data_IF_145812069148
#
_entry.id   IF_145812069148
#
_cell.length_a   1.000
_cell.length_b   1.000
_cell.length_c   1.000
_cell.angle_alpha   90.00
_cell.angle_beta   90.00
_cell.angle_gamma   90.00
#
_symmetry.space_group_name_H-M   'P 1'
#
loop_
_entity.id
_entity.type
_entity.pdbx_description
1 polymer ?
#
# COMPACT_ATOMS: atom_id res chain seq x y z
N UNK A 1 46.75 -16.40 59.52
CA UNK A 1 45.70 -15.31 60.09
C UNK A 1 45.79 -13.91 60.06
N UNK A 2 45.18 -13.33 58.99
CA UNK A 2 43.57 -13.78 59.05
C UNK A 2 42.95 -13.10 57.64
N UNK A 3 41.76 -13.90 56.96
CA UNK A 3 41.16 -13.69 56.08
C UNK A 3 40.58 -12.15 55.76
N UNK A 4 40.64 -11.24 54.50
CA UNK A 4 39.85 -10.35 54.68
C UNK A 4 38.08 -11.11 54.65
N UNK A 5 37.16 -10.76 55.29
CA UNK A 5 36.08 -10.81 55.39
C UNK A 5 35.35 -10.51 53.92
N UNK A 6 34.31 -10.87 53.20
CA UNK A 6 33.82 -11.08 51.56
C UNK A 6 32.58 -10.61 53.23
N UNK A 7 32.05 -9.58 53.31
CA UNK A 7 31.06 -8.72 54.03
C UNK A 7 29.82 -9.33 52.67
N UNK A 8 28.88 -10.46 53.32
CA UNK A 8 27.61 -10.51 52.37
C UNK A 8 26.02 -9.91 52.32
N UNK A 9 26.51 -8.46 52.51
CA UNK A 9 25.51 -8.05 53.24
C UNK A 9 25.62 -6.63 52.95
N UNK A 10 25.41 -6.65 51.01
CA UNK A 10 24.96 -5.52 50.44
C UNK A 10 24.54 -5.67 48.74
N UNK A 11 23.59 -7.17 48.61
CA UNK A 11 23.39 -7.32 47.56
C UNK A 11 21.67 -6.92 47.21
N UNK A 12 21.82 -5.32 47.74
CA UNK A 12 20.76 -4.47 47.29
C UNK A 12 20.60 -4.52 45.42
N UNK A 13 20.57 -4.84 44.70
CA UNK A 13 20.14 -4.81 43.20
C UNK A 13 19.41 -4.03 43.43
N UNK A 14 19.35 -2.52 43.60
CA UNK A 14 18.42 -1.31 43.13
C UNK A 14 18.43 -2.12 41.31
N UNK A 15 17.18 -2.87 41.66
CA UNK A 15 16.38 -3.10 40.14
C UNK A 15 16.33 -1.19 39.20
N UNK A 16 17.52 -0.81 38.69
CA UNK A 16 17.13 -0.09 37.66
C UNK A 16 16.11 0.44 36.46
N UNK A 17 15.36 0.85 36.68
CA UNK A 17 14.01 0.86 35.83
C UNK A 17 15.00 0.86 34.48
N UNK A 18 14.45 -0.14 33.68
CA UNK A 18 14.83 -0.12 31.91
C UNK A 18 14.55 1.72 31.58
N UNK A 19 15.50 2.01 30.80
CA UNK A 19 15.13 3.18 29.92
C UNK A 19 14.42 3.18 29.07
N UNK A 20 13.72 2.05 28.62
CA UNK A 20 12.39 1.89 27.95
C UNK A 20 11.01 1.68 28.86
N UNK A 21 11.13 1.17 29.91
CA UNK A 21 10.03 1.34 30.41
C UNK A 21 8.60 2.01 30.57
N UNK A 22 8.59 3.39 29.57
CA UNK A 22 8.04 4.16 29.73
C UNK A 22 7.40 3.77 28.14
N UNK A 23 8.15 2.87 27.36
CA UNK A 23 7.85 3.08 25.83
C UNK A 23 6.34 2.19 25.57
N UNK A 24 5.41 3.22 24.95
CA UNK A 24 4.09 2.51 24.89
C UNK A 24 3.89 1.34 24.07
N UNK A 25 3.23 0.16 23.96
CA UNK A 25 2.81 -0.90 23.38
C UNK A 25 2.16 -0.62 22.60
N UNK A 26 2.56 -0.60 21.42
CA UNK A 26 1.84 0.01 20.07
C UNK A 26 1.07 -1.87 19.43
N UNK A 27 -0.14 -1.65 19.25
CA UNK A 27 -1.23 -2.78 18.75
C UNK A 27 -0.83 -2.81 17.40
N UNK A 28 -0.43 -4.30 16.88
CA UNK A 28 -0.41 -4.55 15.51
C UNK A 28 -1.28 -3.88 14.90
N UNK A 29 -0.73 -3.40 13.23
CA UNK A 29 -1.73 -3.37 12.31
C UNK A 29 -2.94 -3.75 12.17
N UNK A 30 -3.92 -3.55 12.00
CA UNK A 30 -5.53 -4.80 11.41
C UNK A 30 -5.41 -5.95 10.35
N UNK A 31 -4.55 -5.30 9.57
CA UNK A 31 -4.38 -5.99 8.39
C UNK A 31 -3.26 -7.31 8.61
N UNK A 32 -1.99 -7.10 9.20
CA UNK A 32 -1.10 -8.15 9.84
C UNK A 32 -1.63 -8.79 10.54
N UNK A 33 -2.20 -8.33 11.89
CA UNK A 33 -2.83 -9.58 12.78
C UNK A 33 -3.89 -10.01 12.14
N UNK A 34 -4.72 -9.81 11.17
CA UNK A 34 -5.82 -10.57 10.41
C UNK A 34 -5.04 -11.51 9.80
N UNK A 35 -3.80 -11.15 9.11
CA UNK A 35 -3.14 -12.07 7.93
C UNK A 35 -2.18 -13.25 9.20
N UNK A 36 -2.27 -12.94 10.36
CA UNK A 36 -0.95 -13.79 11.39
C UNK A 36 -2.47 -14.95 11.88
N UNK A 37 -3.58 -14.16 11.92
CA UNK A 37 -4.54 -15.08 12.80
C UNK A 37 -4.89 -15.99 11.65
N UNK A 38 -5.05 -15.40 10.29
CA UNK A 38 -5.59 -16.68 9.17
C UNK A 38 -4.24 -18.02 8.96
N UNK A 39 -2.95 -17.50 9.39
CA UNK A 39 -1.87 -18.33 9.34
C UNK A 39 -2.12 -19.41 10.09
N UNK A 40 -2.63 -19.09 11.44
CA UNK A 40 -2.90 -19.68 13.23
C UNK A 40 -3.87 -20.56 12.73
N UNK A 41 -5.10 -20.17 11.31
CA UNK A 41 -6.19 -20.89 11.77
C UNK A 41 -5.90 -22.83 10.45
N UNK A 42 -6.48 -23.40 10.91
CA UNK A 42 -6.18 -24.72 10.39
C UNK A 42 -7.46 -25.31 10.03
N UNK A 43 -8.84 -24.33 9.43
CA UNK A 43 -9.63 -25.04 9.12
C UNK A 43 -9.76 -24.70 7.40
N UNK A 44 -10.45 -26.25 6.92
CA UNK A 44 -9.86 -26.82 5.15
C UNK A 44 -10.57 -25.53 4.59
N UNK A 45 -11.79 -24.31 5.15
CA UNK A 45 -12.40 -23.47 4.07
C UNK A 45 -11.93 -21.99 4.23
N UNK A 46 -11.02 -22.05 4.59
CA UNK A 46 -10.66 -20.86 5.57
C UNK A 46 -10.38 -19.89 4.24
N UNK A 47 -11.08 -18.56 4.05
CA UNK A 47 -10.39 -17.70 3.31
C UNK A 47 -10.02 -16.34 3.29
N UNK A 48 -9.01 -15.63 3.07
CA UNK A 48 -8.25 -14.67 3.19
C UNK A 48 -8.38 -13.57 2.30
N UNK A 49 -9.27 -12.82 2.74
CA UNK A 49 -10.02 -11.00 1.57
C UNK A 49 -9.34 -10.02 2.51
N UNK A 50 -8.14 -10.03 3.35
CA UNK A 50 -7.55 -8.99 4.02
C UNK A 50 -6.41 -8.08 3.35
N UNK A 51 -5.47 -9.15 2.47
CA UNK A 51 -4.43 -8.61 1.67
C UNK A 51 -4.73 -8.21 0.15
N UNK A 52 -4.15 -6.83 -0.17
CA UNK A 52 -4.38 -6.47 -1.35
C UNK A 52 -2.71 -7.25 -1.68
N UNK A 53 -2.90 -8.31 -2.07
CA UNK A 53 -2.04 -9.50 -2.71
C UNK A 53 -2.83 -9.93 -3.92
N UNK A 54 -2.13 -9.90 -5.31
CA UNK A 54 -2.79 -10.53 -5.97
C UNK A 54 -2.46 -12.26 -5.73
N UNK A 55 -3.46 -13.03 -6.07
CA UNK A 55 -3.37 -14.33 -6.72
C UNK A 55 -4.04 -14.62 -8.13
N UNK A 56 -3.72 -16.13 -8.36
CA UNK A 56 -4.13 -17.01 -8.98
C UNK A 56 -5.64 -17.49 -8.71
N UNK A 57 -5.82 -18.30 -9.81
CA UNK A 57 -7.09 -19.54 -9.52
C UNK A 57 -7.43 -20.17 -8.57
N UNK A 58 -6.06 -20.67 -8.47
CA UNK A 58 -6.08 -21.58 -7.07
C UNK A 58 -5.66 -20.66 -5.89
N UNK A 59 -5.88 -19.48 -5.60
CA UNK A 59 -5.66 -19.18 -4.61
C UNK A 59 -3.93 -18.33 -4.41
N UNK A 60 -2.92 -18.92 -4.81
CA UNK A 60 -1.57 -18.62 -4.73
C UNK A 60 -0.51 -17.50 -5.24
N UNK A 61 0.02 -17.42 -4.64
CA UNK A 61 0.83 -15.66 -5.21
C UNK A 61 1.43 -16.34 -6.65
N UNK A 62 0.76 -15.13 -7.51
CA UNK A 62 1.10 -15.35 -9.12
C UNK A 62 2.27 -14.62 -9.56
N UNK A 63 3.56 -14.75 -9.99
CA UNK A 63 5.17 -14.16 -10.58
C UNK A 63 4.24 -13.99 -11.98
N UNK A 64 4.53 -12.41 -11.85
CA UNK A 64 4.07 -11.79 -13.86
C UNK A 64 5.09 -12.98 -14.55
N UNK A 65 4.66 -13.27 -15.66
CA UNK A 65 5.48 -14.01 -16.64
C UNK A 65 6.45 -12.58 -17.06
N UNK A 66 6.00 -11.11 -17.61
CA UNK A 66 6.91 -10.53 -17.54
C UNK A 66 8.48 -9.85 -16.72
N UNK A 67 8.21 -10.35 -15.14
CA UNK A 67 8.82 -10.16 -14.53
C UNK A 67 9.59 -11.13 -14.29
N UNK A 68 9.39 -12.76 -14.44
CA UNK A 68 10.15 -13.59 -14.97
C UNK A 68 10.45 -13.69 -15.81
N UNK A 69 10.80 -13.19 -16.93
CA UNK A 69 11.48 -13.10 -18.29
C UNK A 69 12.49 -11.90 -17.72
N UNK A 70 12.40 -11.17 -17.20
CA UNK A 70 13.20 -9.79 -16.70
C UNK A 70 14.16 -10.43 -15.76
N UNK A 71 13.63 -11.36 -14.98
CA UNK A 71 14.34 -12.17 -13.59
C UNK A 71 15.76 -12.55 -14.66
N UNK A 72 15.29 -13.70 -15.72
CA UNK A 72 16.22 -14.47 -16.41
C UNK A 72 17.26 -13.72 -16.90
N UNK A 73 16.70 -12.26 -17.80
CA UNK A 73 17.77 -11.05 -18.41
C UNK A 73 18.39 -10.98 -17.75
N UNK A 74 18.39 -10.18 -15.83
CA UNK A 74 19.16 -9.53 -15.25
C UNK A 74 20.01 -11.14 -14.67
N UNK A 75 19.61 -12.22 -14.59
CA UNK A 75 20.70 -13.60 -14.02
C UNK A 75 21.30 -13.72 -15.07
N UNK A 76 21.72 -13.12 -16.34
CA UNK A 76 22.22 -14.19 -17.39
C UNK A 76 23.68 -12.89 -17.43
N UNK A 77 23.33 -11.74 -17.14
CA UNK A 77 24.17 -10.29 -17.00
C UNK A 77 25.46 -10.44 -16.57
N UNK A 78 25.28 -11.31 -15.28
CA UNK A 78 26.82 -11.28 -14.47
C UNK A 78 27.07 -10.09 -13.59
N UNK A 79 25.64 -9.57 -13.43
CA UNK A 79 26.02 -8.65 -12.76
C UNK A 79 26.49 -8.37 -11.12
N UNK A 80 26.91 -7.01 -10.55
CA UNK A 80 27.29 -7.32 -8.84
C UNK A 80 26.23 -6.22 -8.56
N UNK A 81 26.77 -6.69 -6.66
CA UNK A 81 25.60 -6.23 -6.03
C UNK A 81 26.38 -4.55 -5.43
N UNK A 82 26.61 -3.72 -6.27
CA UNK A 82 27.22 -2.31 -5.91
C UNK A 82 25.44 -1.64 -5.70
N UNK A 83 26.63 -0.63 -4.89
CA UNK A 83 25.35 0.25 -4.37
C UNK A 83 25.33 1.21 -5.84
N UNK A 84 24.26 1.93 -5.85
CA UNK A 84 23.31 2.97 -6.48
C UNK A 84 23.57 4.08 -6.05
N UNK A 85 23.46 5.04 -6.95
CA UNK A 85 23.48 6.16 -6.90
C UNK A 85 22.08 6.72 -5.65
N UNK A 86 22.48 7.41 -4.72
CA UNK A 86 21.85 7.68 -3.70
C UNK A 86 20.19 8.03 -4.28
N UNK A 87 20.25 9.01 -5.11
CA UNK A 87 18.55 8.66 -6.06
C UNK A 87 18.00 7.52 -6.44
N UNK A 88 18.88 6.89 -6.55
CA UNK A 88 18.54 5.30 -7.10
C UNK A 88 19.16 5.04 -8.51
N UNK A 89 18.29 3.90 -9.55
CA UNK A 89 18.63 4.36 -11.02
C UNK A 89 18.30 5.03 -11.80
N UNK A 90 19.16 5.71 -13.05
CA UNK A 90 18.54 6.68 -13.74
C UNK A 90 17.80 6.07 -14.49
N UNK A 91 17.67 4.75 -14.97
CA UNK A 91 17.15 4.33 -15.67
C UNK A 91 15.52 4.20 -15.35
N UNK A 92 15.26 3.54 -14.29
CA UNK A 92 14.30 2.87 -13.48
C UNK A 92 13.34 4.43 -13.16
N UNK A 93 14.35 5.74 -12.82
CA UNK A 93 13.45 7.03 -12.18
C UNK A 93 12.90 7.48 -13.86
N UNK A 94 13.45 7.24 -14.89
CA UNK A 94 13.19 7.97 -16.23
C UNK A 94 12.06 6.99 -16.56
N UNK A 95 11.89 5.95 -16.80
CA UNK A 95 10.64 5.23 -17.21
C UNK A 95 9.69 5.17 -16.24
N UNK A 96 10.10 5.53 -14.96
CA UNK A 96 8.84 5.64 -13.91
C UNK A 96 7.94 6.81 -14.50
N UNK A 97 8.99 8.11 -14.53
CA UNK A 97 8.11 9.17 -14.62
C UNK A 97 7.76 9.28 -16.50
N UNK A 98 7.76 8.43 -17.19
CA UNK A 98 7.28 8.42 -18.42
C UNK A 98 6.01 7.09 -18.06
N UNK A 99 6.27 6.48 -17.31
CA UNK A 99 4.94 5.87 -17.00
C UNK A 99 3.70 6.32 -16.25
N UNK A 100 4.16 7.39 -15.68
CA UNK A 100 3.33 7.96 -14.98
C UNK A 100 2.89 9.53 -15.34
N UNK A 101 3.82 10.59 -16.04
CA UNK A 101 2.99 11.40 -17.12
C UNK A 101 2.72 11.49 -18.23
N UNK A 102 2.85 9.72 -19.00
CA UNK A 102 2.87 9.56 -20.62
C UNK A 102 4.17 10.05 -20.75
N UNK A 103 4.20 9.88 -22.02
CA UNK A 103 5.76 10.24 -22.83
C UNK A 103 5.34 11.85 -23.22
N UNK A 104 4.39 11.83 -23.87
CA UNK A 104 4.33 13.72 -24.18
C UNK A 104 4.37 14.57 -22.92
N UNK A 105 3.78 14.15 -21.63
CA UNK A 105 3.60 14.70 -20.07
C UNK A 105 4.88 14.94 -19.56
N UNK A 106 6.35 13.50 -19.73
CA UNK A 106 7.16 13.52 -19.53
C UNK A 106 8.12 14.69 -20.26
N UNK A 107 8.23 14.46 -21.31
CA UNK A 107 8.96 15.63 -22.74
C UNK A 107 8.43 16.79 -22.33
N UNK A 108 7.80 17.48 -22.16
CA UNK A 108 7.25 18.82 -21.44
C UNK A 108 8.06 19.31 -20.75
N UNK A 109 8.03 18.47 -19.48
CA UNK A 109 8.12 18.37 -18.28
C UNK A 109 9.89 18.08 -17.34
N UNK A 110 10.34 17.32 -18.67
CA UNK A 110 11.86 16.45 -17.77
C UNK A 110 12.46 17.53 -17.47
N UNK A 111 12.66 18.58 -17.49
CA UNK A 111 13.67 19.77 -16.86
C UNK A 111 13.31 20.59 -15.54
N UNK A 112 12.00 19.78 -15.57
CA UNK A 112 11.27 20.52 -14.50
C UNK A 112 10.75 19.37 -13.90
N UNK A 113 10.95 18.18 -13.42
CA UNK A 113 10.95 17.17 -12.65
C UNK A 113 12.45 16.48 -11.88
N UNK A 114 11.95 16.39 -10.17
CA UNK A 114 13.05 15.81 -9.47
C UNK A 114 12.45 14.65 -9.02
N UNK A 115 13.36 13.85 -9.33
CA UNK A 115 12.76 12.17 -9.00
C UNK A 115 13.31 11.42 -8.16
N UNK A 116 13.26 10.71 -7.46
CA UNK A 116 14.30 9.91 -6.73
C UNK A 116 13.40 8.57 -6.02
N UNK A 117 14.14 7.17 -6.13
CA UNK A 117 13.69 5.92 -6.19
C UNK A 117 13.50 5.92 -4.79
N UNK A 118 12.42 5.59 -4.01
CA UNK A 118 12.19 5.21 -2.82
C UNK A 118 11.91 3.45 -2.51
N UNK A 119 11.75 3.25 -0.97
CA UNK A 119 10.99 1.83 -0.76
C UNK A 119 9.73 2.10 -1.02
N UNK A 120 9.90 1.40 -2.26
CA UNK A 120 7.79 1.42 -2.64
C UNK A 120 7.09 2.67 -2.55
N UNK A 121 5.85 2.51 -2.40
CA UNK A 121 4.88 3.75 -2.53
C UNK A 121 4.94 4.55 -0.83
N UNK A 122 5.13 3.56 0.42
CA UNK A 122 5.20 4.03 1.26
C UNK A 122 6.45 4.61 1.71
N UNK A 123 7.70 4.66 1.47
CA UNK A 123 9.16 5.59 1.09
C UNK A 123 8.76 6.44 0.34
N UNK A 124 7.95 6.74 -1.01
CA UNK A 124 7.33 7.94 -1.33
C UNK A 124 7.04 8.32 -0.53
N UNK A 125 5.75 8.18 0.01
CA UNK A 125 4.84 9.46 0.71
C UNK A 125 5.66 9.73 1.91
N UNK A 126 6.16 8.77 2.67
CA UNK A 126 7.28 9.55 3.86
C UNK A 126 8.26 10.58 3.55
N UNK A 127 9.07 10.26 2.05
CA UNK A 127 10.77 11.05 1.79
C UNK A 127 9.39 12.51 0.90
N UNK A 128 8.08 12.45 0.57
CA UNK A 128 7.45 13.68 0.02
C UNK A 128 7.04 14.41 1.53
N UNK A 129 6.50 13.69 2.86
CA UNK A 129 6.38 14.50 3.79
C UNK A 129 7.74 15.09 4.30
N UNK A 130 8.61 14.27 4.34
CA UNK A 130 9.58 15.47 5.08
C UNK A 130 10.18 16.19 4.29
N UNK A 131 10.00 15.58 2.86
CA UNK A 131 10.31 17.25 1.57
C UNK A 131 9.65 18.42 2.03
N UNK A 132 8.34 17.96 2.21
CA UNK A 132 7.58 19.31 2.51
C UNK A 132 7.56 19.66 3.83
N UNK A 133 7.67 18.85 4.96
CA UNK A 133 8.00 19.86 6.30
C UNK A 133 9.39 20.65 6.13
N UNK A 134 10.44 19.92 5.18
CA UNK A 134 11.62 20.70 5.37
C UNK A 134 11.75 21.87 4.34
N UNK A 135 11.24 21.63 3.28
CA UNK A 135 11.60 22.92 2.19
C UNK A 135 10.29 23.57 1.83
N UNK A 136 8.85 23.55 2.34
CA UNK A 136 7.90 24.02 1.97
C UNK A 136 7.43 24.72 3.23
N UNK A 137 7.01 26.18 2.31
CA UNK A 137 5.85 26.83 3.08
C UNK A 137 4.42 26.99 3.65
N UNK A 138 4.21 25.74 3.22
CA UNK A 138 2.64 25.05 3.06
C UNK A 138 2.83 24.82 4.89
N UNK A 139 0.83 24.36 5.02
CA UNK A 139 0.66 24.63 5.94
C UNK A 139 0.92 22.70 6.65
N UNK A 140 0.80 22.47 7.83
CA UNK A 140 1.35 21.35 8.39
C UNK A 140 0.33 20.01 8.35
N UNK A 141 -1.18 20.77 7.56
CA UNK A 141 -2.49 19.94 7.34
C UNK A 141 -2.32 19.43 6.19
N UNK A 142 -2.71 17.91 6.14
CA UNK A 142 -2.83 16.76 4.87
C UNK A 142 -4.39 16.76 5.22
N UNK A 143 -5.19 16.95 4.12
CA UNK A 143 -6.17 16.32 3.60
C UNK A 143 -6.11 14.99 3.41
N UNK A 144 -6.81 13.86 3.85
CA UNK A 144 -6.30 12.51 3.97
C UNK A 144 -8.49 11.83 3.74
N UNK A 145 -8.82 11.26 3.04
CA UNK A 145 -10.17 10.73 2.47
C UNK A 145 -10.59 9.93 3.89
N UNK A 146 -11.87 10.03 3.54
CA UNK A 146 -12.25 8.75 4.72
C UNK A 146 -13.21 7.96 3.37
N UNK A 147 -13.32 6.57 3.82
CA UNK A 147 -12.01 5.96 4.29
C UNK A 147 -10.91 6.28 3.37
N UNK A 148 -9.51 5.64 3.94
CA UNK A 148 -8.11 5.30 3.58
C UNK A 148 -7.56 4.74 3.43
N UNK A 149 -6.50 4.25 3.35
CA UNK A 149 -5.44 3.56 2.82
C UNK A 149 -5.20 3.55 5.16
N UNK A 150 -5.17 3.26 5.70
CA UNK A 150 -4.90 2.99 6.88
C UNK A 150 -3.21 3.61 7.71
N UNK A 151 -2.14 3.62 6.42
CA UNK A 151 -0.85 3.86 6.76
C UNK A 151 -0.77 5.05 6.60
N UNK A 152 -1.58 5.91 5.58
CA UNK A 152 -1.68 7.54 5.36
C UNK A 152 -1.52 8.30 6.48
N UNK A 153 -2.36 7.93 7.44
CA UNK A 153 -2.44 8.20 8.81
C UNK A 153 -1.12 8.17 9.51
N UNK A 154 -0.42 7.18 9.63
CA UNK A 154 0.97 6.44 10.32
C UNK A 154 2.19 7.47 9.66
N UNK A 155 1.91 7.25 8.38
CA UNK A 155 2.98 8.04 7.67
C UNK A 155 3.38 9.51 8.38
N UNK A 156 1.91 10.32 7.68
CA UNK A 156 1.73 11.92 8.05
C UNK A 156 2.03 12.28 9.37
N UNK A 157 1.40 11.48 10.37
CA UNK A 157 1.12 12.00 11.74
C UNK A 157 2.65 11.55 12.45
N UNK A 158 3.41 10.64 11.98
CA UNK A 158 4.63 10.54 12.39
C UNK A 158 5.71 11.70 12.14
N UNK A 159 5.54 12.45 10.93
CA UNK A 159 6.52 13.73 10.46
C UNK A 159 5.73 15.07 10.90
N UNK A 160 4.62 14.68 12.24
CA UNK A 160 3.95 15.80 12.66
C UNK A 160 3.43 16.79 11.81
N UNK A 161 2.64 15.85 10.74
CA UNK A 161 1.09 16.79 10.15
C UNK A 161 -0.02 16.53 10.72
N UNK A 162 -0.65 17.61 10.79
CA UNK A 162 -1.99 17.74 10.68
C UNK A 162 -2.83 16.78 10.24
N UNK A 163 -3.58 15.39 10.54
CA UNK A 163 -4.21 14.77 9.47
C UNK A 163 -5.51 15.18 9.87
N UNK A 164 -6.48 15.67 9.03
CA UNK A 164 -7.79 16.06 8.65
C UNK A 164 -8.37 15.47 7.59
N UNK A 165 -9.13 14.77 7.98
CA UNK A 165 -10.35 14.33 6.99
C UNK A 165 -11.85 15.10 6.32
N UNK A 166 -11.94 14.37 4.70
CA UNK A 166 -13.03 14.48 4.19
C UNK A 166 -13.49 13.38 3.57
N UNK A 167 -14.88 13.24 3.78
CA UNK A 167 -15.85 12.40 3.32
C UNK A 167 -15.69 12.17 2.08
N UNK A 168 -15.09 10.78 1.53
CA UNK A 168 -14.66 10.19 0.29
C UNK A 168 -15.96 9.24 -0.17
N UNK A 169 -16.34 8.48 0.89
CA UNK A 169 -17.16 7.42 0.36
C UNK A 169 -18.68 7.99 1.43
N UNK A 170 -19.84 7.24 0.85
CA UNK A 170 -21.02 7.54 0.92
C UNK A 170 -21.48 6.14 1.03
N UNK A 171 -21.18 5.69 2.53
CA UNK A 171 -22.28 4.77 2.79
C UNK A 171 -23.70 3.83 2.94
N UNK A 172 -24.32 4.69 2.58
CA UNK A 172 -25.69 4.28 2.57
C UNK A 172 -25.86 4.47 0.83
N UNK A 173 -25.44 5.23 0.01
CA UNK A 173 -25.67 5.00 -1.48
C UNK A 173 -24.70 4.19 -2.03
N UNK A 174 -23.62 4.04 -0.91
CA UNK A 174 -22.47 3.13 -2.12
C UNK A 174 -21.97 4.17 -2.75
N UNK A 175 -21.68 5.19 -3.23
CA UNK A 175 -21.52 5.93 -4.15
C UNK A 175 -19.88 6.76 -3.57
N UNK A 176 -19.65 7.47 -4.22
CA UNK A 176 -18.44 9.09 -4.20
C UNK A 176 -19.15 9.84 -3.08
N UNK A 177 -19.08 10.26 -2.09
CA UNK A 177 -19.39 12.18 -1.43
C UNK A 177 -18.86 12.85 -2.17
N UNK A 178 -19.25 13.41 -3.18
CA UNK A 178 -18.88 14.54 -4.12
C UNK A 178 -19.03 15.79 -3.94
N UNK A 179 -20.26 16.00 -3.24
CA UNK A 179 -20.23 17.12 -2.94
C UNK A 179 -19.42 17.69 -1.53
N UNK A 180 -19.16 16.59 -0.27
CA UNK A 180 -18.15 16.26 0.21
C UNK A 180 -16.79 16.77 0.32
N UNK A 181 -15.96 16.23 -1.10
CA UNK A 181 -14.84 16.09 -1.69
C UNK A 181 -15.07 17.94 -2.32
N UNK A 182 -15.63 18.55 -2.84
CA UNK A 182 -15.85 19.96 -3.57
C UNK A 182 -15.13 21.20 -2.25
N UNK A 183 -16.47 20.60 -1.73
CA UNK A 183 -16.31 21.81 -0.48
C UNK A 183 -14.72 21.40 0.14
N UNK A 184 -14.33 20.76 0.41
CA UNK A 184 -13.05 20.04 1.18
C UNK A 184 -11.72 20.76 -0.09
N UNK A 185 -12.14 20.20 -1.22
CA UNK A 185 -11.17 21.32 -2.02
C UNK A 185 -11.29 22.68 -2.09
N UNK A 186 -12.48 23.42 -2.16
CA UNK A 186 -12.70 24.93 -1.95
C UNK A 186 -11.88 25.58 -1.49
N UNK A 187 -12.36 24.76 0.36
CA UNK A 187 -11.87 25.33 1.85
C UNK A 187 -10.53 25.17 2.25
N UNK A 188 -10.21 24.10 1.62
CA UNK A 188 -8.29 23.62 1.28
C UNK A 188 -7.19 24.96 1.26
N UNK A 189 -6.99 25.16 1.94
CA UNK A 189 -5.49 26.32 1.22
C UNK A 189 -4.91 25.51 0.15
N UNK A 190 -4.69 25.71 -0.94
CA UNK A 190 -3.54 25.39 -1.67
C UNK A 190 -3.25 23.96 -1.30
N UNK A 191 -3.63 22.82 -2.14
CA UNK A 191 -2.55 21.60 -1.94
C UNK A 191 -2.16 21.08 -3.21
N UNK A 192 -0.88 20.33 -3.09
CA UNK A 192 -0.57 19.19 -4.19
C UNK A 192 -0.05 18.02 -3.76
N UNK A 193 -0.64 17.04 -5.23
CA UNK A 193 -0.59 15.45 -4.85
C UNK A 193 0.47 14.97 -4.90
N UNK A 194 0.51 13.65 -3.44
CA UNK A 194 1.86 12.80 -3.40
C UNK A 194 1.29 11.14 -4.09
N UNK A 195 2.57 10.67 -5.12
CA UNK A 195 2.47 9.57 -5.82
C UNK A 195 3.68 8.82 -5.74
N UNK A 196 4.72 8.55 -6.52
CA UNK A 196 5.76 7.69 -6.54
C UNK A 196 7.20 9.31 -6.35
N UNK A 197 7.72 9.53 -5.81
CA UNK A 197 8.16 10.83 -5.52
C UNK A 197 8.79 11.11 -6.99
N UNK A 198 7.71 12.20 -7.77
CA UNK A 198 7.70 13.19 -8.74
C UNK A 198 7.56 14.50 -8.36
N UNK A 199 8.42 15.13 -7.98
CA UNK A 199 8.36 16.61 -7.89
C UNK A 199 8.27 17.45 -9.45
N UNK A 200 7.14 17.71 -9.73
CA UNK A 200 7.17 18.82 -10.88
C UNK A 200 7.19 20.31 -10.32
N UNK A 201 8.12 20.43 -11.06
CA UNK A 201 8.23 22.00 -10.40
C UNK A 201 7.93 23.50 -11.55
N UNK A 202 7.89 24.41 -11.32
CA UNK A 202 7.35 25.24 -12.36
C UNK A 202 8.05 25.63 -12.83
N UNK A 203 9.50 25.79 -12.88
CA UNK A 203 10.91 26.05 -13.13
C UNK A 203 11.76 24.81 -12.80
N UNK A 204 12.71 25.03 -14.44
CA UNK A 204 14.44 23.90 -14.15
C UNK A 204 15.03 24.29 -13.00
N UNK A 205 15.05 25.65 -12.11
CA UNK A 205 16.30 25.76 -11.26
C UNK A 205 15.14 25.12 -9.66
N UNK A 206 13.75 25.58 -9.86
CA UNK A 206 13.24 24.83 -8.74
C UNK A 206 13.34 23.29 -8.80
N UNK A 207 13.22 22.72 -9.93
CA UNK A 207 13.27 21.15 -10.21
C UNK A 207 14.60 20.85 -9.28
N UNK A 208 15.96 21.50 -9.86
CA UNK A 208 17.39 21.23 -9.69
C UNK A 208 17.69 21.42 -8.43
N UNK A 209 17.17 22.65 -7.37
CA UNK A 209 17.39 22.95 -5.85
C UNK A 209 16.54 21.53 -5.37
N UNK A 210 15.48 21.35 -5.60
CA UNK A 210 14.56 19.79 -5.16
C UNK A 210 14.63 18.66 -5.35
N UNK A 211 16.00 18.54 -6.86
CA UNK A 211 16.88 17.35 -6.40
C UNK A 211 17.88 17.36 -6.03
N UNK A 212 18.37 18.11 -5.19
CA UNK A 212 19.97 18.00 -4.74
C UNK A 212 19.18 17.81 -3.12
N UNK A 213 17.84 18.34 -2.55
CA UNK A 213 17.40 18.31 -1.40
C UNK A 213 16.67 16.70 -1.46
N UNK A 214 16.25 16.39 -1.83
CA UNK A 214 15.95 15.00 -2.10
C UNK A 214 16.83 14.14 -1.90
N UNK A 215 18.58 13.93 -2.66
CA UNK A 215 19.57 13.50 -2.34
C UNK A 215 19.68 13.20 -0.92
N UNK A 216 19.92 15.11 -0.05
CA UNK A 216 20.50 15.16 1.06
C UNK A 216 19.44 14.31 1.44
N UNK A 217 18.05 14.31 1.49
CA UNK A 217 16.76 13.58 2.62
C UNK A 217 17.21 11.78 1.66
N UNK A 218 17.21 11.77 0.97
CA UNK A 218 17.26 9.63 1.05
C UNK A 218 19.20 9.50 1.55
N UNK A 219 20.08 10.07 1.87
CA UNK A 219 21.43 9.67 2.33
C UNK A 219 21.25 9.40 3.57
N UNK A 220 20.72 10.48 4.15
CA UNK A 220 20.33 10.23 5.53
C UNK A 220 19.31 9.16 5.91
N UNK A 221 18.00 8.97 5.28
CA UNK A 221 17.13 8.17 5.58
C UNK A 221 17.20 6.91 5.60
N UNK A 222 17.61 6.82 4.12
CA UNK A 222 18.78 4.96 3.30
C UNK A 222 19.31 5.27 2.69
N UNK A 223 19.90 5.95 2.89
CA UNK A 223 21.67 5.57 2.42
C UNK A 223 21.54 5.83 0.44
N UNK A 224 21.12 4.64 -0.29
CA UNK A 224 20.56 4.48 -1.67
C UNK A 224 19.58 3.37 -1.39
N UNK A 225 18.89 3.06 -2.21
CA UNK A 225 17.51 2.35 -2.47
C UNK A 225 18.30 1.46 -2.97
N UNK A 226 17.73 -0.27 -2.55
CA UNK A 226 17.70 -1.81 -3.45
C UNK A 226 17.94 -1.54 -5.08
N UNK A 227 19.15 -1.98 -5.38
CA UNK A 227 18.65 -2.23 -6.79
C UNK A 227 17.76 -3.30 -7.38
N UNK A 228 18.03 -4.54 -6.89
CA UNK A 228 17.28 -5.66 -7.90
C UNK A 228 15.55 -5.35 -8.37
N UNK A 229 14.94 -5.09 -7.58
CA UNK A 229 13.65 -4.15 -7.83
C UNK A 229 13.20 -2.87 -8.79
N UNK A 230 14.33 -2.48 -8.70
CA UNK A 230 14.47 -1.41 -9.62
C UNK A 230 14.78 -1.77 -11.04
N UNK A 231 15.89 -2.61 -11.37
CA UNK A 231 16.51 -2.99 -12.37
C UNK A 231 15.61 -4.00 -12.96
N UNK A 232 14.64 -5.13 -12.44
CA UNK A 232 13.22 -5.72 -12.82
C UNK A 232 12.74 -4.31 -13.65
N UNK A 233 12.25 -3.39 -13.35
CA UNK A 233 11.15 -2.79 -13.53
C UNK A 233 11.68 -1.73 -14.40
N UNK A 234 12.97 -1.55 -14.85
CA UNK A 234 13.38 -0.87 -15.67
C UNK A 234 13.51 -1.87 -16.86
N UNK A 235 13.97 -2.92 -16.50
CA UNK A 235 14.48 -3.90 -17.91
C UNK A 235 13.05 -4.08 -18.45
N UNK A 236 11.78 -4.42 -18.13
CA UNK A 236 10.68 -4.50 -18.54
C UNK A 236 10.24 -3.37 -18.96
N UNK A 237 10.64 -2.35 -18.65
CA UNK A 237 9.99 -0.74 -19.12
C UNK A 237 10.85 -0.20 -20.49
N UNK A 238 11.85 -0.62 -20.77
CA UNK A 238 12.98 -0.64 -21.76
C UNK A 238 12.54 -1.38 -22.60
N UNK A 239 12.26 -2.75 -22.64
CA UNK A 239 11.64 -3.53 -23.20
C UNK A 239 10.80 -3.38 -23.87
N UNK A 240 10.62 -3.36 -25.53
CA UNK A 240 8.86 -3.62 -26.16
C UNK A 240 8.60 -4.75 -26.06
N UNK A 241 8.97 -5.82 -26.29
CA UNK A 241 8.51 -7.23 -25.77
C UNK A 241 8.00 -7.36 -24.14
N UNK A 242 8.95 -6.88 -23.10
CA UNK A 242 8.53 -7.16 -22.42
C UNK A 242 7.22 -6.18 -21.55
N UNK A 243 7.34 -5.04 -22.26
CA UNK A 243 6.05 -4.46 -21.92
C UNK A 243 4.55 -5.05 -22.40
N UNK A 244 5.11 -5.37 -23.59
CA UNK A 244 3.72 -5.80 -23.98
C UNK A 244 3.56 -7.32 -23.28
N UNK A 245 4.12 -8.15 -22.81
CA UNK A 245 4.10 -9.07 -22.36
C UNK A 245 3.39 -8.62 -20.83
N UNK A 246 3.56 -7.34 -20.01
CA UNK A 246 3.39 -6.90 -18.97
C UNK A 246 1.89 -6.49 -19.00
N UNK A 247 1.84 -5.61 -20.24
CA UNK A 247 0.53 -5.11 -20.07
C UNK A 247 -0.86 -6.65 -20.28
N UNK A 248 0.08 -7.89 -21.28
CA UNK A 248 -1.06 -8.93 -21.11
C UNK A 248 -1.07 -9.41 -19.38
N UNK A 249 -0.06 -9.27 -18.84
CA UNK A 249 -0.24 -9.79 -17.30
C UNK A 249 -1.23 -8.92 -16.55
N UNK A 250 -1.69 -7.95 -16.84
CA UNK A 250 -2.03 -6.41 -16.33
C UNK A 250 -3.25 -6.82 -16.73
N UNK A 251 -3.81 -7.39 -18.07
CA UNK A 251 -5.12 -7.32 -18.33
C UNK A 251 -5.49 -8.60 -17.86
N UNK A 252 -4.57 -9.58 -17.94
CA UNK A 252 -4.97 -11.26 -17.18
C UNK A 252 -5.35 -10.61 -15.31
N UNK A 253 -4.86 -10.08 -14.57
CA UNK A 253 -4.99 -9.90 -12.97
C UNK A 253 -6.49 -9.21 -13.10
N UNK A 254 -6.99 -8.10 -14.02
CA UNK A 254 -7.55 -7.20 -14.32
C UNK A 254 -9.15 -7.84 -14.20
N UNK A 255 -8.88 -8.97 -15.45
CA UNK A 255 -9.92 -9.34 -16.23
C UNK A 255 -10.40 -10.47 -14.86
N UNK A 256 -9.77 -11.40 -14.69
CA UNK A 256 -9.70 -12.42 -13.23
C UNK A 256 -10.45 -11.23 -11.78
N UNK A 257 -10.11 -10.49 -11.89
CA UNK A 257 -10.62 -9.45 -10.36
C UNK A 257 -11.98 -9.06 -11.25
N UNK A 258 -12.18 -8.61 -12.15
CA UNK A 258 -13.72 -8.55 -12.57
C UNK A 258 -14.44 -9.50 -12.64
N UNK A 259 -14.00 -10.99 -13.22
CA UNK A 259 -14.84 -11.90 -13.38
C UNK A 259 -14.96 -12.39 -12.06
N UNK A 260 -14.29 -12.49 -10.90
CA UNK A 260 -14.47 -12.75 -9.52
C UNK A 260 -15.53 -11.67 -8.60
N UNK A 261 -15.18 -10.42 -9.61
CA UNK A 261 -16.36 -9.60 -9.04
C UNK A 261 -18.13 -9.79 -9.51
N UNK A 262 -17.77 -10.20 -10.47
CA UNK A 262 -19.06 -10.50 -11.40
C UNK A 262 -19.86 -11.97 -10.23
N UNK A 263 -18.79 -12.66 -10.27
CA UNK A 263 -18.98 -14.05 -9.69
C UNK A 263 -20.11 -13.49 -8.19
N UNK A 264 -19.02 -12.57 -7.51
CA UNK A 264 -20.03 -12.85 -5.99
C UNK A 264 -21.29 -12.04 -6.22
N UNK A 265 -20.99 -10.94 -6.81
CA UNK A 265 -22.84 -10.28 -7.03
C UNK A 265 -23.46 -11.92 -7.63
N UNK A 266 -23.40 -12.02 -8.68
CA UNK A 266 -24.19 -13.24 -9.16
C UNK A 266 -24.79 -13.96 -8.30
N UNK A 267 -23.40 -15.09 -7.35
CA UNK A 267 -23.95 -15.90 -6.05
C UNK A 267 -24.73 -14.79 -5.13
N UNK A 268 -24.30 -14.00 -4.84
CA UNK A 268 -25.10 -12.98 -3.69
C UNK A 268 -26.19 -13.12 -4.46
N UNK A 269 -26.41 -12.19 -5.71
CA UNK A 269 -27.81 -12.19 -6.15
C UNK A 269 -28.95 -12.98 -6.56
N UNK A 270 -28.64 -14.09 -6.35
CA UNK A 270 -29.43 -15.56 -6.41
C UNK A 270 -29.80 -16.12 -5.09
N UNK A 271 -29.70 -15.68 -3.95
CA UNK A 271 -29.39 -16.10 -2.89
C UNK A 271 -30.48 -15.01 -1.87
N UNK A 272 -30.50 -13.82 -1.97
CA UNK A 272 -31.03 -12.69 -1.73
C UNK A 272 -31.83 -11.69 -2.36
N UNK A 273 -32.79 -10.90 -1.89
CA UNK A 273 -33.61 -9.62 -2.80
C UNK A 273 -32.74 -8.85 -2.50
N UNK A 274 -31.45 -8.59 -1.31
CA UNK A 274 -30.85 -7.36 -1.50
C UNK A 274 -30.09 -6.71 -2.91
N UNK A 275 -29.91 -5.51 -2.90
CA UNK A 275 -29.31 -4.98 -4.29
C UNK A 275 -27.83 -4.71 -3.44
N UNK A 276 -26.95 -5.64 -4.71
CA UNK A 276 -25.58 -5.95 -4.60
C UNK A 276 -24.87 -5.14 -5.70
N UNK A 277 -25.51 -4.17 -6.67
CA UNK A 277 -25.11 -4.19 -7.53
C UNK A 277 -23.63 -2.87 -7.28
N UNK A 278 -23.40 -2.37 -6.16
CA UNK A 278 -22.58 -1.91 -5.76
C UNK A 278 -20.74 -2.53 -6.06
N UNK A 279 -21.39 -4.07 -5.89
CA UNK A 279 -19.87 -4.73 -5.93
C UNK A 279 -19.22 -4.68 -6.90
N UNK A 280 -20.04 -4.13 -8.16
CA UNK A 280 -19.90 -4.64 -9.76
C UNK A 280 -19.43 -3.26 -10.30
N UNK A 281 -19.85 -1.88 -9.75
CA UNK A 281 -19.53 -0.73 -9.76
C UNK A 281 -18.17 -0.12 -9.79
N UNK A 282 -17.64 -0.88 -8.05
CA UNK A 282 -16.44 -0.64 -8.07
C UNK A 282 -15.25 -1.37 -8.58
N UNK A 283 -13.98 -0.88 -8.71
CA UNK A 283 -12.82 -1.08 -9.89
C UNK A 283 -11.81 -1.17 -8.84
N UNK A 284 -10.86 -2.07 -9.66
CA UNK A 284 -9.30 -2.18 -8.43
C UNK A 284 -9.41 -3.05 -7.53
N UNK A 285 -8.37 -3.64 -6.72
CA UNK A 285 -8.51 -4.68 -5.94
C UNK A 285 -9.10 -5.43 -5.19
N UNK A 286 -9.55 -4.28 -4.16
CA UNK A 286 -10.51 -4.23 -3.53
C UNK A 286 -11.97 -4.13 -3.93
N UNK A 287 -12.99 -3.96 -2.89
CA UNK A 287 -14.08 -3.50 -2.76
C UNK A 287 -14.78 -3.52 -1.43
N UNK A 288 -15.86 -2.88 -1.03
CA UNK A 288 -16.81 -2.68 -0.15
C UNK A 288 -17.80 -3.24 0.21
N UNK A 289 -18.49 -4.20 0.64
CA UNK A 289 -19.69 -4.88 0.67
C UNK A 289 -20.44 -3.86 1.73
N UNK A 290 -20.00 -3.34 2.49
CA UNK A 290 -20.98 -2.97 3.36
C UNK A 290 -21.75 -3.67 4.66
N UNK A 291 -21.04 -4.59 5.17
CA UNK A 291 -21.31 -5.23 6.31
C UNK A 291 -21.37 -5.10 7.18
N UNK A 292 -21.84 -4.78 8.65
CA UNK A 292 -21.89 -4.57 9.99
C UNK A 292 -20.23 -4.95 10.18
N UNK A 293 -19.92 -4.58 11.21
CA UNK A 293 -18.78 -5.06 12.02
C UNK A 293 -18.79 -6.35 12.65
N UNK A 294 -19.75 -6.55 13.18
CA UNK A 294 -21.05 -7.31 13.96
C UNK A 294 -20.82 -8.64 12.84
N UNK A 295 -21.37 -8.71 11.81
CA UNK A 295 -21.55 -9.63 10.55
C UNK A 295 -19.95 -9.98 9.95
N UNK A 296 -19.34 -9.32 9.99
CA UNK A 296 -17.78 -9.41 10.00
C UNK A 296 -16.75 -10.39 10.57
N UNK A 297 -17.02 -10.06 12.35
CA UNK A 297 -17.20 -10.69 12.96
C UNK A 297 -17.54 -12.45 12.97
N UNK A 298 -18.75 -12.15 12.83
CA UNK A 298 -19.51 -13.47 12.90
C UNK A 298 -18.81 -14.51 11.83
N UNK A 299 -18.42 -14.12 10.07
CA UNK A 299 -17.88 -14.45 8.70
C UNK A 299 -16.36 -15.20 9.61
N UNK A 300 -16.14 -14.26 10.38
CA UNK A 300 -14.41 -14.62 10.77
C UNK A 300 -15.14 -16.15 11.75
N UNK A 301 -15.70 -15.63 12.73
CA UNK A 301 -15.39 -16.79 13.70
C UNK A 301 -16.23 -17.82 13.74
N UNK A 302 -17.37 -17.67 12.84
CA UNK A 302 -18.47 -19.19 12.67
C UNK A 302 -17.57 -20.12 10.97
N UNK A 303 -17.17 -18.98 9.89
CA UNK A 303 -16.99 -19.58 8.88
C UNK A 303 -15.35 -19.05 8.31
N UNK A 304 -14.76 -18.76 9.24
CA UNK A 304 -13.29 -18.45 8.34
C UNK A 304 -13.03 -17.68 7.73
N UNK A 305 -13.86 -16.64 7.37
CA UNK A 305 -13.24 -15.51 6.50
C UNK A 305 -13.14 -14.52 7.05
N UNK A 306 -11.89 -14.14 6.01
CA UNK A 306 -10.79 -13.16 7.08
C UNK A 306 -10.97 -11.86 6.25
N UNK A 307 -11.48 -10.51 6.47
CA UNK A 307 -11.62 -9.43 5.75
C UNK A 307 -11.63 -8.19 6.86
N UNK A 308 -11.33 -7.18 5.96
CA UNK A 308 -10.90 -6.00 7.31
C UNK A 308 -12.46 -5.50 8.51
N UNK A 309 -12.64 -5.24 9.10
CA UNK A 309 -13.82 -5.04 10.00
C UNK A 309 -14.84 -3.88 9.24
N UNK A 310 -14.04 -2.95 8.34
CA UNK A 310 -15.26 -1.76 7.61
C UNK A 310 -15.56 -2.42 6.41
N UNK A 311 -15.70 -4.14 6.50
CA UNK A 311 -16.09 -4.43 5.24
C UNK A 311 -15.35 -4.42 4.39
N UNK A 312 -13.80 -3.89 3.77
CA UNK A 312 -13.52 -3.86 2.70
C UNK A 312 -12.55 -5.49 2.54
N UNK A 313 -13.27 -5.96 1.41
CA UNK A 313 -12.58 -7.64 1.11
C UNK A 313 -11.40 -7.48 0.01
N UNK A 314 -10.69 -7.99 -0.58
CA UNK A 314 -9.80 -8.05 -1.31
C UNK A 314 -10.53 -8.88 -2.53
N UNK A 315 -10.90 -8.49 -3.34
CA UNK A 315 -11.28 -9.42 -4.80
C UNK A 315 -10.18 -10.72 -5.62
N UNK A 316 -9.14 -10.05 -4.89
CA UNK A 316 -8.03 -10.90 -5.36
C UNK A 316 -8.23 -12.04 -4.49
N UNK A 317 -8.22 -12.15 -3.12
CA UNK A 317 -8.96 -13.73 -2.85
C UNK A 317 -10.42 -14.21 -2.91
N UNK A 318 -10.94 -14.17 -3.79
CA UNK A 318 -11.93 -14.63 -4.44
C UNK A 318 -11.23 -15.18 -5.77
N UNK A 319 -11.82 -16.75 -5.68
CA UNK A 319 -11.53 -17.87 -6.84
C UNK A 319 -13.09 -18.58 -7.11
N UNK A 320 -12.55 -19.53 -8.17
CA UNK A 320 -14.03 -20.21 -8.58
C UNK A 320 -14.10 -21.32 -7.53
N UNK A 321 -13.48 -21.49 -6.39
CA UNK A 321 -13.44 -22.62 -5.61
C UNK A 321 -13.94 -22.28 -4.13
N UNK A 322 -13.71 -21.04 -3.92
CA UNK A 322 -14.70 -20.23 -2.73
C UNK A 322 -15.26 -19.37 -3.27
N UNK A 323 -15.85 -18.22 -4.11
CA UNK A 323 -16.84 -17.53 -4.24
C UNK A 323 -17.75 -17.59 -3.68
N UNK A 324 -18.56 -19.28 -4.66
CA UNK A 324 -20.10 -19.13 -3.69
C UNK A 324 -20.11 -19.86 -2.13
N UNK A 325 -19.12 -20.18 -1.77
CA UNK A 325 -19.06 -20.36 -0.14
C UNK A 325 -18.91 -19.17 0.50
N UNK A 326 -18.67 -18.25 0.00
CA UNK A 326 -17.90 -16.44 0.85
C UNK A 326 -19.37 -16.19 0.78
N UNK A 327 -20.18 -16.20 -0.70
CA UNK A 327 -21.02 -15.72 -0.91
C UNK A 327 -22.52 -15.96 -0.28
N UNK A 328 -22.38 -17.56 0.22
CA UNK A 328 -23.47 -18.50 1.05
C UNK A 328 -23.25 -18.04 2.42
N UNK A 329 -22.50 -17.93 2.67
CA UNK A 329 -21.97 -17.37 4.41
C UNK A 329 -22.15 -16.20 4.28
N UNK A 330 -21.92 -14.74 3.47
CA UNK A 330 -22.70 -13.49 3.77
C UNK A 330 -24.09 -13.82 3.91
N UNK A 331 -24.88 -14.18 2.70
CA UNK A 331 -26.31 -14.39 3.16
C UNK A 331 -26.78 -15.14 4.72
N UNK A 332 -26.00 -15.72 4.75
CA UNK A 332 -26.18 -16.68 6.20
C UNK A 332 -26.37 -15.71 7.43
N UNK A 333 -25.03 -14.82 7.21
CA UNK A 333 -24.90 -14.04 7.99
C UNK A 333 -25.62 -12.82 8.47
N UNK A 334 -26.52 -12.59 7.46
CA UNK A 334 -27.52 -11.14 7.24
C UNK A 334 -28.90 -11.69 7.51
N UNK A 335 -28.80 -13.16 8.10
CA UNK A 335 -30.19 -14.13 8.64
C UNK A 335 -30.20 -13.45 10.08
#
# INVERSE_FOLDING_TARGET
MSPHHVDPAHDTTEEVASVFANAPLILADEMFALAADFKLDQHPNKVNLGPGSYKDENGQPWILPSVAMSRRIIAEQGLYHEYLPILGSPEFRTEVAKLGLGDTGYQVKESKIASGQTISGTGALHMAGLFLKRFSSLSNDVYISDPTWMNHHGIFKSLGFNCLKYRYYDAETKTLAYESIIQTLESATSGERVGCLLLVSSTEEAAKNSQSALESLTRIEFSNPPAYGARIAATILQDKELVAQWHKDLVTMSSRIADMRGALYQSLSKQTEQDWTHIIRQSGMFGFLGLSPVVVRRLRDEYHIYMAESSRISIAGLNPGNVEYVASCIVRCLQ
#
